data_IF_310904711723
#
_entry.id   IF_310904711723
#
_cell.length_a   1.000
_cell.length_b   1.000
_cell.length_c   1.000
_cell.angle_alpha   90.00
_cell.angle_beta   90.00
_cell.angle_gamma   90.00
#
_symmetry.space_group_name_H-M   'P 1'
#
loop_
_entity.id
_entity.type
_entity.pdbx_description
1 polymer ?
#
# COMPACT_ATOMS: atom_id res chain seq x y z
N UNK A 1 -2.86 -20.65 13.01
CA UNK A 1 -1.96 -19.64 12.68
C UNK A 1 -0.43 -20.38 11.39
N UNK A 2 -0.70 -20.56 10.45
CA UNK A 2 -0.26 -21.40 9.40
C UNK A 2 0.99 -20.01 8.96
N UNK A 3 2.11 -20.19 8.79
CA UNK A 3 2.85 -19.64 8.46
C UNK A 3 3.19 -19.00 7.08
N UNK A 4 2.29 -17.59 7.30
CA UNK A 4 1.90 -17.07 5.88
C UNK A 4 3.61 -16.85 5.18
N UNK A 5 5.11 -16.55 6.24
CA UNK A 5 6.81 -15.90 5.80
C UNK A 5 6.75 -17.42 5.55
N UNK A 6 6.91 -18.19 5.68
CA UNK A 6 7.74 -19.47 5.88
C UNK A 6 7.66 -19.76 3.91
N UNK A 7 5.94 -19.63 3.34
CA UNK A 7 5.54 -19.74 1.87
C UNK A 7 6.03 -18.76 1.30
N UNK A 8 6.35 -17.37 1.54
CA UNK A 8 6.89 -16.39 0.80
C UNK A 8 7.97 -16.83 0.85
N UNK A 9 9.42 -17.26 1.71
CA UNK A 9 10.46 -17.37 1.66
C UNK A 9 10.35 -18.24 0.57
N UNK A 10 10.11 -19.40 0.53
CA UNK A 10 10.01 -20.60 -0.26
C UNK A 10 9.80 -20.19 -1.70
N UNK A 11 8.97 -19.48 -1.84
CA UNK A 11 8.76 -19.02 -3.39
C UNK A 11 9.65 -18.06 -3.99
N UNK A 12 10.10 -17.10 -2.63
CA UNK A 12 10.97 -16.35 -3.75
C UNK A 12 12.50 -17.15 -3.66
N UNK A 13 12.96 -18.38 -3.03
CA UNK A 13 14.30 -19.05 -3.34
C UNK A 13 14.19 -19.63 -4.68
N UNK A 14 12.68 -20.63 -4.43
CA UNK A 14 11.87 -20.66 -6.25
C UNK A 14 12.34 -19.92 -7.28
N UNK A 15 12.47 -18.66 -7.16
CA UNK A 15 12.63 -17.70 -7.91
C UNK A 15 13.87 -17.06 -8.32
N UNK A 16 14.70 -17.52 -7.22
CA UNK A 16 16.69 -17.52 -7.32
C UNK A 16 16.92 -18.49 -7.63
N UNK A 17 16.31 -19.76 -7.70
CA UNK A 17 16.75 -21.23 -8.52
C UNK A 17 16.70 -20.89 -9.87
N UNK A 18 15.29 -20.65 -9.87
CA UNK A 18 14.59 -20.75 -11.46
C UNK A 18 15.37 -19.59 -12.34
N UNK A 19 15.07 -19.03 -11.82
CA UNK A 19 15.86 -17.54 -12.96
C UNK A 19 17.43 -17.78 -13.03
N UNK A 20 17.90 -18.41 -12.29
CA UNK A 20 19.67 -18.50 -12.72
C UNK A 20 20.08 -20.05 -12.93
N UNK A 21 18.74 -20.70 -13.57
CA UNK A 21 19.61 -22.24 -13.81
C UNK A 21 20.09 -22.44 -15.18
N UNK A 22 21.14 -22.73 -15.48
CA UNK A 22 22.08 -22.89 -16.55
C UNK A 22 22.10 -24.41 -17.07
N UNK A 23 22.23 -25.31 -16.71
CA UNK A 23 22.16 -26.76 -16.82
C UNK A 23 21.15 -27.70 -16.10
N UNK A 24 20.10 -28.33 -16.93
CA UNK A 24 19.20 -29.49 -15.82
C UNK A 24 19.75 -30.91 -16.82
N UNK A 25 20.06 -31.39 -15.68
CA UNK A 25 20.20 -33.18 -16.35
C UNK A 25 19.18 -33.79 -15.75
N UNK A 26 18.50 -34.39 -16.83
CA UNK A 26 17.30 -35.39 -16.72
C UNK A 26 16.89 -36.87 -15.99
N UNK A 27 18.70 -36.71 -16.65
CA UNK A 27 19.25 -38.51 -16.64
C UNK A 27 19.59 -38.61 -14.57
N UNK A 28 19.96 -37.71 -14.42
CA UNK A 28 20.72 -37.40 -13.06
C UNK A 28 19.70 -36.73 -11.98
N UNK A 29 18.64 -35.90 -12.16
CA UNK A 29 17.58 -35.04 -11.37
C UNK A 29 18.66 -34.45 -10.61
N UNK A 30 19.78 -33.64 -11.49
CA UNK A 30 20.64 -32.67 -11.28
C UNK A 30 20.22 -31.29 -11.62
N UNK A 31 19.99 -30.21 -11.04
CA UNK A 31 20.18 -28.67 -11.35
C UNK A 31 21.37 -27.82 -11.20
N UNK A 32 22.08 -27.65 -12.07
CA UNK A 32 23.27 -26.57 -11.65
C UNK A 32 22.52 -25.32 -11.95
N UNK A 33 22.49 -24.25 -10.99
CA UNK A 33 22.29 -22.36 -11.15
C UNK A 33 23.37 -21.87 -10.36
N UNK A 34 23.59 -20.77 -10.73
CA UNK A 34 24.77 -19.76 -11.21
C UNK A 34 24.17 -18.44 -9.68
N UNK A 35 23.83 -19.44 -8.75
CA UNK A 35 23.77 -18.55 -7.50
C UNK A 35 25.22 -18.73 -6.86
N UNK A 36 25.80 -18.27 -6.56
CA UNK A 36 27.17 -17.59 -6.60
C UNK A 36 27.09 -17.63 -4.40
N UNK A 37 27.80 -18.47 -4.02
CA UNK A 37 27.68 -18.30 -2.42
C UNK A 37 27.92 -17.06 -2.07
N UNK A 38 29.25 -16.55 -2.42
CA UNK A 38 29.12 -15.01 -1.91
C UNK A 38 28.68 -14.03 -2.23
N UNK A 39 27.67 -13.95 -2.47
CA UNK A 39 26.41 -13.00 -3.36
C UNK A 39 25.38 -12.85 -2.10
N UNK A 40 25.34 -14.30 -1.45
CA UNK A 40 24.32 -14.18 -0.88
C UNK A 40 24.28 -14.28 0.50
N UNK A 41 23.64 -13.73 1.66
CA UNK A 41 23.05 -13.48 2.81
C UNK A 41 23.31 -15.10 3.63
N UNK A 42 23.63 -14.69 4.86
CA UNK A 42 23.32 -16.17 5.97
C UNK A 42 22.20 -16.49 5.82
N UNK A 43 21.44 -16.11 5.75
CA UNK A 43 20.01 -16.38 5.91
C UNK A 43 19.39 -17.25 4.69
N UNK A 44 19.59 -16.58 3.62
CA UNK A 44 19.79 -17.56 2.33
C UNK A 44 20.55 -18.85 2.20
N UNK A 45 21.29 -19.08 2.25
CA UNK A 45 22.70 -19.77 2.91
C UNK A 45 22.16 -20.83 3.63
N UNK A 46 21.51 -20.41 4.86
CA UNK A 46 20.84 -21.65 5.56
C UNK A 46 19.60 -22.16 5.38
N UNK A 47 18.98 -21.86 4.52
CA UNK A 47 17.84 -22.20 3.97
C UNK A 47 18.30 -22.48 2.24
N UNK A 48 19.03 -22.57 1.73
CA UNK A 48 19.25 -23.12 0.57
C UNK A 48 20.02 -24.80 1.17
N UNK A 49 20.90 -24.82 1.96
CA UNK A 49 21.44 -25.72 2.99
C UNK A 49 20.06 -26.75 3.12
N UNK A 50 19.27 -26.14 3.81
CA UNK A 50 18.17 -27.02 4.23
C UNK A 50 17.14 -27.97 2.79
N UNK A 51 17.28 -27.47 1.71
CA UNK A 51 17.34 -28.07 0.33
C UNK A 51 18.46 -29.06 0.17
N UNK A 52 18.36 -30.01 -0.08
CA UNK A 52 19.16 -31.28 -0.80
C UNK A 52 20.23 -31.18 -1.87
N UNK A 53 20.70 -29.67 -1.36
CA UNK A 53 21.80 -29.02 -2.45
C UNK A 53 23.06 -28.92 -1.74
N UNK A 54 24.13 -28.66 -2.71
CA UNK A 54 25.18 -28.46 -2.36
C UNK A 54 25.92 -27.06 -3.06
N UNK A 55 26.86 -26.58 -2.77
CA UNK A 55 27.98 -25.22 -3.32
C UNK A 55 29.22 -26.35 -3.42
N UNK A 56 28.95 -26.35 -5.26
CA UNK A 56 29.94 -26.80 -5.40
C UNK A 56 31.30 -26.13 -6.51
N UNK A 57 32.40 -25.43 -6.28
CA UNK A 57 32.54 -24.04 -7.05
C UNK A 57 32.17 -23.13 -7.03
N UNK A 58 31.49 -22.86 -6.22
CA UNK A 58 30.57 -21.65 -5.78
C UNK A 58 28.77 -21.23 -7.02
N UNK A 59 28.86 -22.62 -7.19
CA UNK A 59 27.40 -23.06 -7.75
C UNK A 59 26.80 -23.67 -6.97
N UNK A 60 25.46 -23.67 -7.46
CA UNK A 60 24.39 -24.35 -5.78
C UNK A 60 23.52 -25.22 -7.13
N UNK A 61 23.94 -26.61 -6.56
CA UNK A 61 23.62 -27.88 -7.22
C UNK A 61 22.37 -28.38 -6.46
N UNK A 62 21.53 -28.85 -6.70
CA UNK A 62 20.40 -29.54 -6.31
C UNK A 62 20.16 -30.73 -6.47
N UNK A 63 19.87 -31.47 -5.77
CA UNK A 63 19.54 -33.46 -6.03
C UNK A 63 18.26 -33.87 -5.88
N UNK A 64 17.17 -32.68 -4.81
CA UNK A 64 16.22 -33.18 -4.56
C UNK A 64 15.34 -33.36 -5.69
N UNK A 65 14.53 -34.26 -6.25
CA UNK A 65 13.89 -34.78 -7.35
C UNK A 65 12.67 -34.26 -7.50
N UNK A 66 12.12 -33.99 -6.06
CA UNK A 66 10.63 -33.36 -6.30
C UNK A 66 10.37 -31.44 -6.24
N UNK A 67 11.92 -30.91 -6.31
CA UNK A 67 11.90 -29.89 -5.96
C UNK A 67 12.51 -29.31 -7.41
N UNK A 68 13.09 -30.53 -7.74
CA UNK A 68 13.47 -30.31 -9.69
C UNK A 68 12.58 -30.46 -10.12
N UNK A 69 11.00 -31.67 -10.14
CA UNK A 69 10.08 -31.82 -10.90
C UNK A 69 9.47 -30.53 -10.94
N UNK A 70 9.21 -29.60 -9.66
CA UNK A 70 8.64 -28.26 -9.21
C UNK A 70 9.05 -27.54 -10.53
N UNK A 71 10.46 -27.06 -10.51
CA UNK A 71 11.30 -26.52 -11.49
C UNK A 71 11.27 -26.29 -12.84
N UNK A 72 11.35 -27.54 -13.05
CA UNK A 72 11.75 -27.66 -14.68
C UNK A 72 10.21 -27.94 -15.29
N UNK A 73 9.66 -28.35 -14.70
CA UNK A 73 8.00 -27.48 -15.22
C UNK A 73 7.74 -26.38 -15.10
N UNK A 74 8.07 -25.40 -14.61
CA UNK A 74 7.92 -24.09 -14.34
C UNK A 74 9.04 -23.05 -15.37
N UNK A 75 8.74 -22.92 -16.75
CA UNK A 75 9.32 -22.43 -17.60
C UNK A 75 9.44 -21.05 -17.23
N UNK A 76 10.56 -20.30 -16.19
CA UNK A 76 11.05 -19.00 -15.95
C UNK A 76 9.98 -18.12 -15.16
N UNK A 77 8.52 -18.50 -15.40
CA UNK A 77 7.76 -17.58 -14.91
C UNK A 77 6.16 -17.84 -14.74
N UNK A 78 5.95 -19.42 -15.57
CA UNK A 78 4.87 -20.13 -15.04
C UNK A 78 4.36 -20.48 -13.98
N UNK A 79 5.32 -20.05 -12.57
CA UNK A 79 5.47 -20.15 -11.06
C UNK A 79 4.43 -18.95 -10.74
N UNK A 80 4.23 -18.18 -12.00
CA UNK A 80 2.99 -17.10 -11.44
C UNK A 80 1.49 -18.04 -11.31
N UNK A 81 2.19 -18.56 -12.30
CA UNK A 81 0.30 -19.18 -12.65
C UNK A 81 0.13 -20.68 -11.46
N UNK A 82 1.24 -21.00 -11.12
CA UNK A 82 1.14 -22.51 -10.62
C UNK A 82 1.67 -22.26 -9.36
N UNK A 83 1.70 -21.21 -8.22
CA UNK A 83 1.93 -21.11 -7.06
C UNK A 83 0.81 -19.91 -6.72
N UNK A 84 -0.32 -20.50 -5.75
CA UNK A 84 -1.21 -19.66 -5.07
C UNK A 84 -0.24 -18.61 -4.49
N UNK A 85 1.14 -18.74 -3.77
CA UNK A 85 1.76 -17.98 -3.30
C UNK A 85 3.09 -17.23 -4.53
N UNK A 86 2.60 -16.80 -5.20
CA UNK A 86 3.85 -16.11 -5.92
C UNK A 86 4.08 -15.08 -5.74
N UNK A 87 4.51 -14.31 -4.51
CA UNK A 87 4.71 -13.17 -4.12
C UNK A 87 6.09 -13.38 -4.39
N UNK A 88 7.02 -14.55 -3.24
CA UNK A 88 8.26 -14.60 -3.41
C UNK A 88 8.94 -14.68 -4.81
N UNK A 89 8.23 -14.93 -5.69
CA UNK A 89 8.90 -15.09 -7.24
C UNK A 89 8.87 -13.43 -7.71
N UNK A 90 7.58 -12.45 -8.06
CA UNK A 90 8.07 -11.40 -8.59
C UNK A 90 8.90 -10.80 -7.69
N UNK A 91 8.82 -10.78 -6.64
CA UNK A 91 10.15 -10.15 -5.40
C UNK A 91 11.34 -10.32 -5.99
N UNK A 92 11.95 -12.02 -6.44
CA UNK A 92 13.50 -12.32 -6.83
C UNK A 92 13.32 -11.92 -8.61
N UNK A 93 12.13 -11.53 -9.24
CA UNK A 93 12.06 -11.25 -10.60
C UNK A 93 12.55 -9.88 -10.82
N UNK A 94 11.59 -8.69 -9.61
CA UNK A 94 11.77 -7.38 -9.70
C UNK A 94 13.00 -6.97 -9.21
N UNK A 95 13.82 -7.64 -8.22
CA UNK A 95 15.87 -7.43 -7.68
C UNK A 95 16.03 -7.76 -8.91
N UNK A 96 15.70 -8.42 -9.14
CA UNK A 96 16.62 -8.90 -10.98
C UNK A 96 16.72 -8.18 -11.66
N UNK A 97 15.76 -8.23 -12.20
CA UNK A 97 15.09 -7.09 -13.56
C UNK A 97 14.45 -5.56 -13.60
N UNK A 98 14.23 -5.21 -12.29
CA UNK A 98 13.58 -4.19 -11.89
C UNK A 98 14.69 -3.22 -11.88
N UNK A 99 14.13 -1.67 -11.60
CA UNK A 99 14.90 -0.64 -11.46
C UNK A 99 14.05 0.54 -10.81
N UNK A 100 14.40 1.12 -10.01
CA UNK A 100 13.46 2.76 -8.93
C UNK A 100 14.47 3.61 -9.49
N UNK A 101 13.33 4.27 -9.78
CA UNK A 101 13.60 5.93 -10.15
C UNK A 101 13.39 7.09 -9.47
N UNK A 102 13.97 7.90 -8.80
CA UNK A 102 13.34 8.83 -7.27
C UNK A 102 13.55 10.30 -7.96
N UNK A 103 13.06 10.88 -8.41
CA UNK A 103 13.16 12.48 -8.96
C UNK A 103 12.21 13.35 -8.03
N UNK A 104 12.92 14.21 -7.08
CA UNK A 104 11.85 15.22 -6.23
C UNK A 104 10.67 14.76 -5.81
N UNK A 105 9.31 14.60 -6.55
CA UNK A 105 8.05 13.98 -6.14
C UNK A 105 7.68 12.79 -6.68
N UNK A 106 8.05 12.26 -7.85
CA UNK A 106 7.84 11.11 -8.80
C UNK A 106 8.84 9.96 -8.40
N UNK A 107 8.13 8.74 -8.11
CA UNK A 107 8.38 7.60 -7.90
C UNK A 107 8.02 6.69 -9.33
N UNK A 108 9.13 6.38 -9.86
CA UNK A 108 8.97 5.72 -11.10
C UNK A 108 9.78 4.20 -11.32
N UNK A 109 9.01 3.05 -11.54
CA UNK A 109 9.21 1.60 -10.95
C UNK A 109 9.76 1.65 -12.86
N UNK A 110 10.56 0.65 -13.08
CA UNK A 110 10.58 -0.02 -14.69
C UNK A 110 11.18 -1.43 -14.21
N UNK A 111 10.26 -2.49 -14.61
CA UNK A 111 10.52 -4.10 -14.70
C UNK A 111 10.59 -4.10 -16.21
N UNK A 112 12.21 -5.69 -16.41
CA UNK A 112 11.71 -6.05 -17.46
C UNK A 112 10.20 -6.89 -17.86
N UNK A 113 9.46 -6.29 -19.16
CA UNK A 113 8.36 -6.76 -19.22
C UNK A 113 8.70 -8.22 -19.69
N UNK A 114 7.31 -9.10 -19.15
CA UNK A 114 7.14 -10.83 -18.78
C UNK A 114 6.21 -11.45 -19.94
N UNK A 115 5.77 -11.00 -21.14
CA UNK A 115 4.50 -10.74 -21.95
C UNK A 115 3.26 -10.78 -20.71
N UNK A 116 3.47 -9.63 -20.25
CA UNK A 116 2.39 -9.00 -18.93
C UNK A 116 1.89 -9.86 -17.59
N UNK A 117 2.82 -11.07 -17.77
CA UNK A 117 2.45 -11.76 -16.17
C UNK A 117 2.13 -11.59 -15.12
N UNK A 118 3.26 -10.51 -15.09
CA UNK A 118 3.26 -9.70 -13.51
C UNK A 118 1.76 -8.81 -13.58
N UNK A 119 1.96 -7.91 -14.82
CA UNK A 119 0.94 -6.36 -14.71
C UNK A 119 -0.88 -7.42 -14.48
N UNK A 120 -1.20 -8.81 -15.23
CA UNK A 120 -2.27 -9.35 -15.00
C UNK A 120 -2.13 -10.24 -13.68
N UNK A 121 -1.40 -10.39 -13.01
CA UNK A 121 -1.52 -11.22 -11.85
C UNK A 121 -1.85 -10.05 -10.75
N UNK A 122 -0.91 -8.89 -10.83
CA UNK A 122 -0.96 -8.15 -9.47
C UNK A 122 -2.24 -6.71 -9.73
N UNK A 123 -2.60 -7.01 -10.91
CA UNK A 123 -3.53 -5.55 -11.39
C UNK A 123 -3.72 -4.53 -11.03
N UNK A 124 -2.06 -4.23 -10.77
CA UNK A 124 -2.01 -2.43 -10.51
C UNK A 124 -2.24 -1.95 -11.82
N UNK A 125 -2.39 -0.61 -12.06
CA UNK A 125 -2.27 0.22 -12.97
C UNK A 125 -0.80 0.53 -13.95
N UNK A 126 -0.61 -0.16 -14.99
CA UNK A 126 1.20 0.01 -15.26
C UNK A 126 0.64 0.54 -16.90
N UNK A 127 1.86 0.74 -17.14
CA UNK A 127 2.57 1.33 -18.58
C UNK A 127 2.93 0.11 -19.12
N UNK A 128 3.01 -0.14 -20.55
CA UNK A 128 3.94 -1.07 -21.19
C UNK A 128 4.51 -0.22 -22.07
N UNK A 129 5.75 0.00 -22.21
CA UNK A 129 6.52 0.61 -22.66
C UNK A 129 7.94 0.09 -23.43
N UNK A 130 8.51 0.01 -24.15
CA UNK A 130 9.38 -0.33 -24.97
C UNK A 130 9.81 -1.88 -24.34
N UNK A 131 9.50 -3.01 -24.03
CA UNK A 131 9.94 -4.07 -23.38
C UNK A 131 9.87 -3.94 -21.70
N UNK A 132 9.31 -2.86 -21.11
CA UNK A 132 9.33 -2.84 -19.68
C UNK A 132 7.49 -2.74 -19.26
N UNK A 133 7.64 -2.90 -17.93
CA UNK A 133 6.51 -2.78 -17.52
C UNK A 133 7.04 -1.72 -16.43
N UNK A 134 6.22 -0.69 -16.37
CA UNK A 134 6.25 0.72 -15.63
C UNK A 134 5.03 0.88 -14.99
N UNK A 135 5.16 1.38 -13.45
CA UNK A 135 4.70 1.82 -12.45
C UNK A 135 4.74 3.54 -12.28
N UNK A 136 4.24 4.59 -11.81
CA UNK A 136 4.43 5.62 -11.33
C UNK A 136 3.81 5.68 -10.36
N UNK A 137 4.65 6.91 -9.64
CA UNK A 137 3.78 7.41 -8.21
C UNK A 137 3.26 6.52 -6.74
N UNK A 138 2.03 6.46 -7.13
CA UNK A 138 1.35 5.49 -5.85
C UNK A 138 1.31 4.22 -6.20
N UNK A 139 0.85 4.05 -7.59
CA UNK A 139 0.83 2.38 -8.49
C UNK A 139 2.37 2.11 -7.55
N UNK A 140 3.55 2.49 -7.61
CA UNK A 140 4.94 2.11 -7.74
C UNK A 140 4.84 1.40 -5.86
N UNK A 141 4.45 2.17 -4.78
CA UNK A 141 4.00 2.00 -3.76
C UNK A 141 3.04 0.54 -3.34
N UNK A 142 1.87 0.84 -4.10
CA UNK A 142 1.32 -0.68 -4.38
C UNK A 142 1.99 -1.98 -4.32
N UNK A 143 2.62 -1.81 -5.64
CA UNK A 143 3.60 -2.70 -6.27
C UNK A 143 4.56 -3.05 -5.70
N UNK A 144 5.32 -2.00 -4.48
CA UNK A 144 6.28 -2.61 -3.32
C UNK A 144 5.70 -2.75 -2.30
N UNK A 145 4.47 -2.43 -1.80
CA UNK A 145 4.20 -2.80 -0.73
C UNK A 145 3.47 -4.20 -0.79
N UNK A 146 2.79 -4.59 -2.08
CA UNK A 146 2.69 -6.23 -1.90
C UNK A 146 3.62 -7.27 -2.08
N UNK A 147 4.70 -6.76 -2.56
CA UNK A 147 6.09 -7.22 -2.47
C UNK A 147 6.60 -7.54 -1.49
N UNK A 148 7.01 -6.51 -0.75
CA UNK A 148 7.50 -6.34 0.37
C UNK A 148 7.08 -5.93 1.96
N UNK A 149 6.02 -5.53 2.10
CA UNK A 149 5.36 -5.75 3.36
C UNK A 149 5.11 -7.14 4.53
N UNK A 150 5.31 -7.87 3.96
CA UNK A 150 5.04 -9.04 4.86
C UNK A 150 6.34 -9.68 4.84
N UNK A 151 7.85 -9.29 4.45
CA UNK A 151 9.05 -9.89 3.83
C UNK A 151 10.33 -9.44 5.14
N UNK A 152 10.70 -10.45 5.72
CA UNK A 152 11.71 -10.84 6.61
C UNK A 152 13.52 -10.26 6.03
N UNK A 153 14.52 -10.21 6.61
CA UNK A 153 15.71 -10.48 6.26
C UNK A 153 16.01 -11.10 4.67
N UNK A 154 15.21 -11.48 3.86
CA UNK A 154 15.61 -12.22 2.76
C UNK A 154 15.03 -11.06 1.67
N UNK A 155 15.09 -9.52 1.93
CA UNK A 155 14.62 -8.73 0.71
C UNK A 155 16.37 -7.94 0.28
N UNK A 156 16.19 -8.24 -1.14
CA UNK A 156 17.25 -7.25 -1.95
C UNK A 156 17.97 -5.89 -1.79
N UNK A 157 18.90 -5.61 -2.40
CA UNK A 157 18.95 -3.98 -2.58
C UNK A 157 17.48 -3.12 -2.78
N UNK A 158 16.27 -3.77 -3.54
CA UNK A 158 15.13 -2.54 -3.81
C UNK A 158 14.51 -2.79 -2.44
N UNK A 159 14.44 -3.66 -1.48
CA UNK A 159 13.89 -3.31 0.20
C UNK A 159 14.15 -2.47 1.05
N UNK A 160 15.39 -2.49 0.93
CA UNK A 160 16.17 -0.63 1.84
C UNK A 160 15.29 0.29 1.10
N UNK A 161 16.19 0.66 -0.34
CA UNK A 161 14.92 1.68 -1.15
C UNK A 161 13.57 1.61 -0.91
N UNK A 162 12.64 0.45 -0.45
CA UNK A 162 10.99 0.45 0.16
C UNK A 162 10.77 0.77 0.73
N UNK A 163 11.83 0.94 1.91
CA UNK A 163 11.90 1.14 3.25
C UNK A 163 12.03 2.83 3.60
N UNK A 164 13.11 3.18 2.43
CA UNK A 164 13.80 5.06 2.55
C UNK A 164 12.68 5.42 1.63
N UNK A 165 11.91 4.81 0.70
CA UNK A 165 10.65 5.32 0.22
C UNK A 165 9.73 5.89 1.38
N UNK A 166 8.55 4.84 1.74
CA UNK A 166 8.19 5.21 2.88
C UNK A 166 8.49 5.35 4.03
N UNK A 167 9.62 6.08 4.76
CA UNK A 167 10.21 6.84 5.48
C UNK A 167 10.77 8.10 5.06
N UNK A 168 11.40 8.54 3.88
CA UNK A 168 11.60 9.55 3.12
C UNK A 168 10.78 10.79 3.47
N UNK A 169 11.42 12.06 3.50
CA UNK A 169 10.72 13.14 3.46
C UNK A 169 9.48 13.61 2.22
N UNK A 170 9.53 12.74 1.24
CA UNK A 170 9.25 12.82 0.29
C UNK A 170 7.85 13.23 -0.18
N UNK A 171 6.59 12.54 0.94
CA UNK A 171 5.60 12.93 1.23
C UNK A 171 5.72 13.89 2.76
N UNK A 172 4.38 14.59 2.21
CA UNK A 172 4.04 15.75 3.73
C UNK A 172 3.85 14.61 4.66
N UNK A 173 4.57 14.62 5.93
CA UNK A 173 4.47 14.32 7.19
C UNK A 173 3.57 14.80 8.12
N UNK A 174 2.67 14.04 8.20
CA UNK A 174 1.70 14.49 9.40
C UNK A 174 1.76 14.23 11.14
N UNK A 175 2.52 15.49 11.77
CA UNK A 175 2.75 14.63 13.01
C UNK A 175 1.47 14.67 14.17
N UNK A 176 1.56 13.46 14.77
CA UNK A 176 0.37 13.40 15.81
C UNK A 176 0.70 13.44 17.06
N UNK A 177 -0.19 14.50 17.93
CA UNK A 177 0.65 13.78 19.36
C UNK A 177 -0.96 13.89 19.74
N UNK A 178 -0.57 12.18 21.26
CA UNK A 178 -1.71 11.75 21.71
C UNK A 178 -1.75 12.97 23.07
N UNK A 179 -3.32 13.30 23.06
CA UNK A 179 -3.50 14.10 24.48
C UNK A 179 -4.27 13.65 25.00
N UNK A 180 -4.55 12.14 24.56
CA UNK A 180 -5.30 11.24 25.80
C UNK A 180 -4.33 10.03 25.83
N UNK A 181 -3.86 9.49 26.84
CA UNK A 181 -3.46 8.10 27.02
C UNK A 181 -4.00 6.95 26.37
N UNK A 182 -5.68 6.80 26.42
CA UNK A 182 -6.14 6.56 25.27
C UNK A 182 -6.22 6.09 23.70
N UNK A 183 -5.71 7.80 23.50
CA UNK A 183 -5.87 7.90 22.10
C UNK A 183 -5.06 6.50 21.42
N UNK A 184 -5.83 6.34 20.08
CA UNK A 184 -5.37 5.06 19.33
C UNK A 184 -4.77 6.37 18.50
N UNK A 185 -3.57 5.80 17.80
CA UNK A 185 -3.01 6.56 16.60
C UNK A 185 -3.72 6.24 15.10
N UNK A 186 -4.06 6.95 14.40
CA UNK A 186 -4.20 6.73 12.84
C UNK A 186 -3.43 5.61 12.08
N UNK A 187 -3.87 5.30 11.36
CA UNK A 187 -3.17 3.98 10.63
C UNK A 187 -4.36 3.78 9.26
N UNK A 188 -3.79 3.07 8.37
CA UNK A 188 -4.10 2.61 7.44
C UNK A 188 -3.65 1.09 7.34
N UNK A 189 -5.17 0.74 7.07
CA UNK A 189 -4.66 -1.08 6.77
C UNK A 189 -3.77 -1.74 5.34
N UNK A 190 -4.05 -1.03 4.33
CA UNK A 190 -3.28 -1.17 3.33
C UNK A 190 -2.13 0.15 2.64
N UNK A 191 -1.40 0.18 1.97
CA UNK A 191 -0.66 1.10 1.84
C UNK A 191 -1.21 2.38 1.10
N UNK A 192 -1.93 1.76 0.12
CA UNK A 192 -2.63 2.50 -0.60
C UNK A 192 -4.00 2.91 -0.65
N UNK A 193 -4.54 2.66 0.85
CA UNK A 193 -5.62 3.33 1.84
C UNK A 193 -5.41 4.90 1.35
N UNK A 194 -6.74 5.40 0.70
CA UNK A 194 -6.87 6.82 0.24
C UNK A 194 -6.43 7.54 2.53
N UNK A 195 -6.92 7.50 2.77
CA UNK A 195 -6.87 7.94 4.18
C UNK A 195 -6.87 7.26 5.52
N UNK A 196 -6.49 7.69 6.96
CA UNK A 196 -5.60 7.16 8.03
C UNK A 196 -7.12 6.81 9.08
N UNK A 197 -7.36 5.73 9.10
CA UNK A 197 -8.42 5.65 10.12
C UNK A 197 -8.53 6.35 11.63
N UNK A 198 -9.43 7.28 12.05
CA UNK A 198 -9.34 8.03 13.21
C UNK A 198 -10.79 7.07 14.27
N UNK A 199 -10.31 6.79 15.03
CA UNK A 199 -11.11 6.73 16.56
C UNK A 199 -11.48 7.54 17.14
N UNK A 200 -12.47 7.14 17.66
CA UNK A 200 -13.54 7.84 18.43
C UNK A 200 -13.11 7.83 20.22
N UNK A 201 -12.65 7.82 21.16
CA UNK A 201 -12.65 7.17 22.38
C UNK A 201 -13.41 7.80 23.75
N UNK A 202 -14.05 8.84 23.55
CA UNK A 202 -15.28 9.12 24.51
C UNK A 202 -15.78 10.35 23.96
N UNK A 203 -16.93 10.12 24.18
CA UNK A 203 -18.24 11.28 24.10
C UNK A 203 -17.67 12.46 24.79
N UNK A 204 -17.56 13.79 24.07
CA UNK A 204 -16.79 14.98 24.51
C UNK A 204 -18.45 15.96 24.94
N UNK A 205 -19.00 16.17 24.48
CA UNK A 205 -20.36 17.23 24.51
C UNK A 205 -21.15 16.64 23.61
N UNK A 206 -22.45 17.03 24.58
CA UNK A 206 -23.76 16.61 23.94
C UNK A 206 -24.28 18.16 22.92
N UNK A 207 -24.27 18.18 21.64
CA UNK A 207 -25.09 19.30 20.98
C UNK A 207 -26.66 19.58 21.07
N UNK A 208 -27.43 17.93 20.75
CA UNK A 208 -28.26 18.01 20.83
C UNK A 208 -28.94 16.58 21.02
N UNK A 209 -30.09 16.22 21.02
CA UNK A 209 -30.87 14.66 21.54
C UNK A 209 -29.83 13.78 20.46
N UNK A 210 -29.76 14.15 19.43
CA UNK A 210 -29.44 13.31 18.23
C UNK A 210 -28.17 13.50 17.86
N UNK A 211 -27.21 14.82 17.96
CA UNK A 211 -25.66 14.63 18.01
C UNK A 211 -24.73 14.80 19.06
N UNK A 212 -24.00 14.12 18.51
CA UNK A 212 -22.92 14.59 20.11
C UNK A 212 -21.37 14.28 19.40
N UNK A 213 -20.71 15.18 20.26
CA UNK A 213 -19.22 15.27 20.30
C UNK A 213 -18.33 14.29 20.46
N UNK A 214 -17.67 13.75 19.82
CA UNK A 214 -16.28 12.46 20.47
C UNK A 214 -15.40 12.86 20.11
N UNK A 215 -14.48 12.34 21.56
CA UNK A 215 -13.19 13.02 21.34
C UNK A 215 -12.01 11.61 20.64
N UNK A 216 -11.44 11.97 19.79
CA UNK A 216 -10.39 11.13 18.95
C UNK A 216 -9.05 11.32 20.16
N UNK A 217 -9.02 12.05 21.23
CA UNK A 217 -7.59 12.30 21.90
C UNK A 217 -5.83 12.16 21.32
N UNK A 218 -6.21 12.69 19.64
CA UNK A 218 -5.06 13.47 18.96
C UNK A 218 -4.99 14.51 19.10
N UNK A 219 -4.06 15.77 18.29
CA UNK A 219 -3.56 16.88 17.51
C UNK A 219 -2.72 16.19 16.78
N UNK A 220 -3.14 17.12 15.63
CA UNK A 220 -2.30 17.28 14.16
C UNK A 220 -1.56 18.37 14.06
N UNK A 221 -0.20 17.92 13.94
CA UNK A 221 0.41 19.29 13.02
C UNK A 221 0.86 19.11 11.34
N UNK A 222 -0.12 19.73 10.84
CA UNK A 222 0.03 19.48 9.25
C UNK A 222 0.91 20.44 8.45
N UNK A 223 1.71 19.91 7.81
CA UNK A 223 2.51 20.60 6.78
C UNK A 223 2.36 21.63 6.47
N UNK A 224 2.73 22.68 5.94
CA UNK A 224 2.37 24.08 5.31
C UNK A 224 1.74 23.54 3.58
N UNK A 225 0.82 23.91 3.12
CA UNK A 225 0.20 23.92 2.01
C UNK A 225 -0.82 22.75 1.66
N UNK A 226 -0.63 22.09 3.03
CA UNK A 226 -1.85 21.46 3.26
C UNK A 226 -3.01 21.03 4.32
N UNK A 227 -3.83 20.62 4.17
CA UNK A 227 -5.00 20.84 5.25
C UNK A 227 -5.56 19.16 5.16
N UNK A 228 -6.41 18.71 5.86
CA UNK A 228 -7.26 17.59 6.23
C UNK A 228 -8.47 17.31 5.96
N UNK A 229 -9.04 16.80 5.22
CA UNK A 229 -10.69 16.16 5.61
C UNK A 229 -10.27 14.93 6.07
N UNK A 230 -11.53 15.03 6.71
CA UNK A 230 -12.28 13.56 7.70
C UNK A 230 -13.74 13.15 7.19
N UNK A 231 -13.43 12.22 6.72
CA UNK A 231 -14.50 11.56 6.07
C UNK A 231 -14.69 10.37 6.57
N UNK A 232 -16.48 9.89 6.45
CA UNK A 232 -16.36 8.75 7.51
C UNK A 232 -16.04 7.67 6.86
N UNK A 233 -16.19 6.46 7.55
CA UNK A 233 -15.86 4.94 7.06
C UNK A 233 -17.09 4.84 6.63
N UNK A 234 -16.91 3.69 5.39
CA UNK A 234 -18.01 3.21 4.77
C UNK A 234 -19.15 2.44 5.79
N UNK A 235 -18.18 1.53 7.60
CA UNK A 235 -18.50 0.92 8.16
C UNK A 235 -19.64 1.78 9.25
N UNK A 236 -19.54 3.06 9.15
CA UNK A 236 -20.46 3.74 10.02
C UNK A 236 -21.84 3.99 9.28
N UNK A 237 -21.86 3.70 8.30
CA UNK A 237 -23.24 3.53 8.08
C UNK A 237 -23.90 2.55 8.12
N UNK A 238 -23.60 1.64 9.02
CA UNK A 238 -24.16 0.46 9.03
C UNK A 238 -24.52 0.50 10.85
N UNK A 239 -23.95 1.50 11.61
CA UNK A 239 -24.20 1.95 12.96
C UNK A 239 -25.73 2.98 13.25
N UNK A 240 -25.73 3.56 12.20
CA UNK A 240 -27.04 4.19 12.03
C UNK A 240 -26.52 5.42 12.89
N UNK A 241 -25.72 5.56 12.70
CA UNK A 241 -25.17 7.02 12.46
C UNK A 241 -24.19 7.68 11.50
N UNK A 242 -24.24 9.59 11.58
CA UNK A 242 -23.49 10.30 10.18
C UNK A 242 -22.80 10.99 11.00
N UNK A 243 -22.05 11.45 9.95
CA UNK A 243 -20.67 12.25 10.43
C UNK A 243 -21.64 13.74 9.96
N UNK A 244 -21.67 14.38 11.41
CA UNK A 244 -22.97 15.13 11.16
C UNK A 244 -22.63 16.54 10.53
N UNK A 245 -21.33 16.75 9.64
CA UNK A 245 -20.98 18.23 8.73
C UNK A 245 -20.62 17.40 8.10
N UNK A 246 -21.11 16.02 7.51
CA UNK A 246 -20.71 15.33 6.28
C UNK A 246 -19.15 15.45 5.79
N UNK A 247 -18.19 16.10 5.85
CA UNK A 247 -16.71 16.16 6.00
C UNK A 247 -16.09 17.28 6.69
N UNK A 248 -15.02 16.93 7.43
CA UNK A 248 -14.50 18.01 8.67
C UNK A 248 -13.24 17.87 7.87
N UNK A 249 -13.21 19.49 7.93
CA UNK A 249 -11.90 20.32 7.45
C UNK A 249 -11.33 20.61 8.52
N UNK A 250 -10.12 20.22 8.71
CA UNK A 250 -8.78 20.30 9.70
C UNK A 250 -7.95 21.53 9.33
N UNK A 251 -7.79 22.81 9.49
CA UNK A 251 -7.55 23.47 8.55
C UNK A 251 -5.64 23.22 9.49
N UNK A 252 -4.78 23.83 8.48
CA UNK A 252 -2.89 23.80 8.73
C UNK A 252 -2.75 24.34 10.44
N UNK A 253 -3.06 25.45 10.67
CA UNK A 253 -2.84 25.74 11.79
C UNK A 253 -3.57 25.35 12.55
N UNK A 254 -4.83 24.61 12.51
CA UNK A 254 -5.06 24.00 13.92
C UNK A 254 -3.80 22.95 14.78
N UNK A 255 -4.49 23.15 16.04
CA UNK A 255 -3.61 22.40 16.83
C UNK A 255 -4.13 21.91 18.16
N UNK A 256 -5.36 22.15 18.16
CA UNK A 256 -6.76 21.66 18.77
C UNK A 256 -6.72 20.30 18.86
N UNK A 257 -7.88 19.32 19.42
CA UNK A 257 -7.80 17.75 19.90
C UNK A 257 -8.74 18.19 18.96
N UNK A 258 -8.46 16.94 17.93
CA UNK A 258 -10.01 17.01 16.80
C UNK A 258 -10.63 15.94 17.36
N UNK A 259 -11.83 16.59 16.81
CA UNK A 259 -13.26 15.95 17.60
C UNK A 259 -13.85 15.32 16.37
N UNK A 260 -14.78 14.30 16.84
CA UNK A 260 -15.85 13.73 15.25
C UNK A 260 -17.34 14.42 15.64
N UNK A 261 -18.01 14.91 15.24
CA UNK A 261 -19.45 15.54 15.22
C UNK A 261 -20.21 13.97 14.72
N UNK A 262 -20.79 13.22 15.28
CA UNK A 262 -21.90 11.75 14.77
C UNK A 262 -23.28 12.17 15.20
N UNK A 263 -24.24 12.24 14.32
CA UNK A 263 -25.62 12.66 14.39
C UNK A 263 -26.42 10.91 14.43
N UNK A 264 -26.98 10.89 14.67
CA UNK A 264 -28.09 9.26 15.00
C UNK A 264 -28.90 9.48 14.31
N UNK A 265 -29.29 8.94 13.44
CA UNK A 265 -30.12 9.06 12.19
C UNK A 265 -31.05 7.81 11.81
N UNK A 266 -30.79 6.42 12.57
CA UNK A 266 -31.83 5.53 13.08
C UNK A 266 -31.82 5.35 14.82
N UNK A 267 -32.98 6.05 15.17
CA UNK A 267 -33.36 5.78 16.61
C UNK A 267 -32.97 4.78 16.89
N UNK A 268 -33.28 3.18 16.24
CA UNK A 268 -33.54 1.61 16.96
C UNK A 268 -31.94 1.32 16.79
N UNK A 269 -30.87 1.88 16.25
CA UNK A 269 -30.14 1.64 16.60
C UNK A 269 -29.18 2.18 18.08
N UNK A 270 -28.39 0.74 18.38
CA UNK A 270 -27.72 0.88 19.34
C UNK A 270 -26.62 1.87 19.82
N UNK A 271 -26.63 2.37 20.76
CA UNK A 271 -25.52 3.64 21.03
C UNK A 271 -23.85 2.88 20.51
N UNK A 272 -23.00 4.26 20.47
CA UNK A 272 -22.00 3.52 19.37
C UNK A 272 -20.66 2.61 20.73
N UNK A 273 -20.14 1.77 20.88
CA UNK A 273 -19.45 0.89 21.61
C UNK A 273 -18.21 1.56 21.51
N UNK A 274 -17.37 2.52 22.49
CA UNK A 274 -15.93 2.93 22.45
C UNK A 274 -14.68 2.30 22.84
N UNK A 275 -13.73 1.86 22.20
CA UNK A 275 -13.67 3.18 21.20
C UNK A 275 -13.51 1.97 20.17
N UNK A 276 -14.12 3.48 18.88
CA UNK A 276 -14.54 3.40 17.83
C UNK A 276 -13.88 3.94 16.51
N UNK A 277 -14.12 2.94 15.54
CA UNK A 277 -13.02 3.28 14.59
C UNK A 277 -14.11 3.84 13.41
N UNK A 278 -14.27 4.90 13.47
CA UNK A 278 -15.73 4.99 12.53
C UNK A 278 -15.78 6.36 11.06
N UNK A 279 -14.14 7.09 11.68
CA UNK A 279 -14.09 8.48 10.23
C UNK A 279 -12.44 7.79 9.74
N UNK A 280 -11.97 8.58 8.80
CA UNK A 280 -10.68 8.40 8.38
C UNK A 280 -10.49 9.89 7.69
N UNK A 281 -9.19 9.99 8.12
CA UNK A 281 -8.30 11.13 7.71
C UNK A 281 -7.55 11.27 5.98
N UNK A 282 -8.27 12.28 5.43
CA UNK A 282 -7.24 12.80 4.17
C UNK A 282 -6.09 13.61 3.73
N UNK A 283 -5.28 13.66 3.76
CA UNK A 283 -4.46 15.12 3.57
C UNK A 283 -4.67 15.18 1.88
N UNK A 284 -4.77 16.70 2.08
CA UNK A 284 -5.60 17.39 0.83
C UNK A 284 -4.56 18.13 0.87
N UNK A 285 -3.94 18.59 -0.50
CA UNK A 285 -2.94 20.06 -1.07
C UNK A 285 -4.10 21.11 -1.04
N UNK A 286 -3.78 22.14 -0.27
CA UNK A 286 -4.13 23.57 -0.55
C UNK A 286 -3.96 24.60 -1.59
N UNK A 287 -5.05 24.81 -2.44
CA UNK A 287 -4.84 25.26 -3.35
C UNK A 287 -5.49 26.83 -3.17
N UNK A 288 -4.18 28.02 -3.02
CA UNK A 288 -4.63 29.48 -2.65
C UNK A 288 -5.25 30.10 -3.94
N UNK A 289 -6.46 30.91 -4.07
CA UNK A 289 -7.14 31.66 -4.37
C UNK A 289 -7.49 32.54 -4.13
N UNK A 290 -6.60 33.79 -4.87
CA UNK A 290 -7.07 35.13 -4.33
C UNK A 290 -8.39 35.13 -5.11
N UNK A 291 -9.57 36.02 -4.29
CA UNK A 291 -10.48 36.41 -4.46
C UNK A 291 -10.71 37.91 -4.82
N UNK A 292 -10.82 37.84 -6.08
CA UNK A 292 -10.83 39.17 -6.86
C UNK A 292 -12.41 39.82 -6.95
N UNK A 293 -12.98 40.73 -6.89
CA UNK A 293 -14.62 41.35 -6.71
C UNK A 293 -14.12 42.09 -8.22
N UNK A 294 -15.30 42.06 -8.84
CA UNK A 294 -15.53 42.34 -9.96
C UNK A 294 -16.17 43.30 -10.17
N UNK A 295 -16.25 44.33 -10.61
CA UNK A 295 -17.80 45.38 -10.83
C UNK A 295 -18.25 45.67 -12.21
N UNK A 296 -18.15 44.38 -12.85
CA UNK A 296 -19.18 44.39 -14.23
C UNK A 296 -19.37 42.80 -13.85
N UNK A 297 -20.85 42.15 -14.43
CA UNK A 297 -21.20 41.36 -14.97
C UNK A 297 -20.10 39.91 -15.24
N UNK A 298 -20.58 38.86 -15.16
CA UNK A 298 -19.86 37.80 -15.54
C UNK A 298 -20.36 37.24 -16.78
N UNK A 299 -18.81 37.10 -17.15
CA UNK A 299 -18.92 36.28 -18.99
C UNK A 299 -19.91 35.59 -19.02
N UNK A 300 -21.32 34.89 -19.73
CA UNK A 300 -21.96 33.87 -20.02
C UNK A 300 -21.08 33.08 -20.33
N UNK A 301 -21.96 31.90 -19.90
CA UNK A 301 -21.24 30.25 -20.29
C UNK A 301 -22.64 29.39 -20.58
N UNK A 302 -22.57 28.81 -21.50
CA UNK A 302 -23.42 27.41 -21.61
C UNK A 302 -24.38 27.05 -20.51
N UNK A 303 -23.92 27.10 -19.60
CA UNK A 303 -24.79 26.77 -18.35
C UNK A 303 -25.35 27.66 -17.28
N UNK A 304 -25.00 29.02 -17.95
CA UNK A 304 -25.11 30.26 -17.03
C UNK A 304 -26.14 30.07 -15.87
N UNK A 305 -27.53 30.58 -15.25
CA UNK A 305 -28.23 30.27 -14.58
C UNK A 305 -28.47 28.91 -14.13
N UNK A 306 -28.07 28.11 -14.62
CA UNK A 306 -28.38 26.73 -14.45
C UNK A 306 -28.00 25.91 -13.40
N UNK A 307 -29.00 25.77 -12.32
CA UNK A 307 -28.51 25.32 -11.18
C UNK A 307 -30.13 23.96 -10.87
N UNK A 308 -29.93 23.69 -9.73
CA UNK A 308 -31.11 22.58 -9.29
C UNK A 308 -31.45 21.55 -10.24
N UNK A 309 -30.70 20.90 -10.98
CA UNK A 309 -31.21 19.58 -11.65
C UNK A 309 -31.65 20.19 -13.33
N UNK A 310 -31.26 21.65 -13.60
CA UNK A 310 -31.32 22.28 -15.02
C UNK A 310 -31.35 21.55 -16.34
N UNK A 311 -30.18 20.01 -16.25
CA UNK A 311 -30.28 19.04 -17.26
C UNK A 311 -30.87 18.10 -17.48
N UNK A 312 -31.63 17.70 -17.34
CA UNK A 312 -33.02 17.25 -17.11
C UNK A 312 -34.31 16.70 -16.02
N UNK A 313 -35.56 16.51 -16.54
CA UNK A 313 -36.36 16.38 -16.13
C UNK A 313 -36.44 15.13 -15.52
N UNK A 314 -37.12 15.05 -14.53
CA UNK A 314 -37.46 13.67 -13.83
C UNK A 314 -38.64 12.92 -14.34
#
# INVERSE_FOLDING_TARGET
MTNFDENNNYTYIYGLISLNIIESESNENIIKSLIHKNNLNNTVLSFLEKLDGQFENNIYIIKNKNLINSINSCKNLDIINNFTNYMGYIRYYFEKFGNIELNNNNIKITIKNNNNKISEKLKIPSIISNDLLIYENINCIDFLGLIYNNCNNFCGNFYNEYLNIINRNYYPKIKVYKSDTNAILPSKNRNSDAGYDLTIIKESKVFNSLTKLYDTGIKLDIPNGYYVEVYPRSSLSKSGYMLANSVGIIDQGYRGNIYIALTKIDENSPDLELPFKCCQMILKKQVYSDIEEVFEDLTLTDRNHGGYGSTNKN
#
